data_IF_611303123472
#
_entry.id   IF_611303123472
#
_cell.length_a   1.000
_cell.length_b   1.000
_cell.length_c   1.000
_cell.angle_alpha   90.00
_cell.angle_beta   90.00
_cell.angle_gamma   90.00
#
_symmetry.space_group_name_H-M   'P 1'
#
loop_
_entity.id
_entity.type
_entity.pdbx_description
1 polymer ?
#
# COMPACT_ATOMS: atom_id res chain seq x y z
N UNK A 1 -20.41 19.35 8.62
CA UNK A 1 -19.42 18.53 7.61
C UNK A 1 -19.72 17.16 8.68
N UNK A 2 -19.96 15.84 8.05
CA UNK A 2 -19.89 14.47 8.92
C UNK A 2 -18.10 14.37 8.75
N UNK A 3 -18.09 14.10 10.51
CA UNK A 3 -16.54 13.46 10.67
C UNK A 3 -16.75 11.76 11.06
N UNK A 4 -15.71 11.34 10.68
CA UNK A 4 -15.70 9.82 10.97
C UNK A 4 -14.25 9.75 12.02
N UNK A 5 -14.60 9.46 13.07
CA UNK A 5 -13.73 9.43 14.59
C UNK A 5 -13.38 8.04 14.59
N UNK A 6 -11.63 7.85 14.76
CA UNK A 6 -10.92 6.88 14.78
C UNK A 6 -10.74 6.75 16.94
N UNK A 7 -11.43 5.68 16.86
CA UNK A 7 -11.40 5.27 18.73
C UNK A 7 -10.01 4.47 18.93
N UNK A 8 -9.99 4.47 20.36
CA UNK A 8 -9.24 3.11 20.35
C UNK A 8 -9.16 3.16 22.25
N UNK A 9 -9.13 1.43 22.08
CA UNK A 9 -9.36 0.74 23.65
C UNK A 9 -8.14 0.34 24.11
N UNK A 10 -7.58 0.43 25.36
CA UNK A 10 -6.73 0.21 26.31
C UNK A 10 -7.31 -1.28 27.07
N UNK A 11 -5.87 -2.38 26.99
CA UNK A 11 -5.85 -3.00 28.11
C UNK A 11 -6.98 -3.03 29.11
N UNK A 12 -6.92 -1.78 29.82
CA UNK A 12 -7.99 -1.59 30.71
C UNK A 12 -9.56 -1.50 30.75
N UNK A 13 -9.57 -1.13 29.32
CA UNK A 13 -11.35 -0.84 28.54
C UNK A 13 -11.08 0.45 28.97
N UNK A 14 -9.94 1.84 28.89
CA UNK A 14 -10.31 3.03 28.53
C UNK A 14 -10.59 3.05 26.89
N UNK A 15 -11.65 4.22 27.18
CA UNK A 15 -11.75 4.66 25.22
C UNK A 15 -10.79 5.96 24.90
N UNK A 16 -10.39 6.05 24.03
CA UNK A 16 -9.41 7.32 23.44
C UNK A 16 -9.95 7.93 21.91
N UNK A 17 -9.88 9.04 21.72
CA UNK A 17 -10.17 9.35 20.52
C UNK A 17 -8.68 9.44 19.75
N UNK A 18 -8.57 9.27 18.85
CA UNK A 18 -7.14 8.62 18.13
C UNK A 18 -6.87 10.21 16.82
N UNK A 19 -8.35 10.33 16.04
CA UNK A 19 -8.39 10.98 14.77
C UNK A 19 -9.76 11.22 14.36
N UNK A 20 -9.75 12.29 13.62
CA UNK A 20 -10.95 12.58 13.14
C UNK A 20 -10.78 12.66 11.61
N UNK A 21 -11.71 12.29 10.39
CA UNK A 21 -11.73 12.30 9.15
C UNK A 21 -12.60 12.90 8.80
N UNK A 22 -12.91 13.10 7.67
CA UNK A 22 -13.68 13.87 6.47
C UNK A 22 -14.33 12.66 6.02
N UNK A 23 -13.64 11.49 5.77
CA UNK A 23 -14.10 10.38 5.25
C UNK A 23 -14.26 8.80 5.92
N UNK A 24 -15.06 7.90 5.39
CA UNK A 24 -15.21 6.78 6.31
C UNK A 24 -13.92 5.92 5.71
N UNK A 25 -13.51 5.95 4.50
CA UNK A 25 -12.30 5.07 3.66
C UNK A 25 -11.04 5.64 4.46
N UNK A 26 -10.67 7.02 4.94
CA UNK A 26 -9.84 7.48 5.06
C UNK A 26 -9.48 6.89 6.92
N UNK A 27 -10.46 7.09 7.67
CA UNK A 27 -10.69 6.72 8.98
C UNK A 27 -10.56 5.09 9.13
N UNK A 28 -10.95 4.06 8.07
CA UNK A 28 -11.07 3.03 8.09
C UNK A 28 -8.93 2.48 7.57
N UNK A 29 -8.95 3.30 6.80
CA UNK A 29 -7.46 3.07 6.73
C UNK A 29 -6.23 3.43 7.55
N UNK A 30 -6.87 4.04 8.37
CA UNK A 30 -5.65 4.49 9.63
C UNK A 30 -5.57 3.61 10.74
N UNK A 31 -7.20 2.60 10.85
CA UNK A 31 -7.56 1.45 11.18
C UNK A 31 -6.78 0.72 11.62
N UNK A 32 -6.52 0.15 9.66
CA UNK A 32 -5.79 -1.07 9.30
C UNK A 32 -4.01 -0.65 9.71
N UNK A 33 -4.16 0.54 9.23
CA UNK A 33 -2.06 0.88 9.48
C UNK A 33 -2.09 0.80 10.68
N UNK A 34 -3.05 1.00 11.76
CA UNK A 34 -2.70 0.84 13.65
C UNK A 34 -2.31 -0.99 13.70
N UNK A 35 -3.53 -1.87 13.04
CA UNK A 35 -3.68 -2.91 13.52
C UNK A 35 -2.52 -3.73 12.67
N UNK A 36 -2.02 -3.20 11.64
CA UNK A 36 -1.05 -4.17 10.48
C UNK A 36 0.00 -4.44 11.61
N UNK A 37 0.25 -3.18 12.37
CA UNK A 37 1.56 -3.29 13.11
C UNK A 37 2.27 -4.03 13.88
N UNK A 38 3.12 -4.26 15.00
CA UNK A 38 3.54 -5.15 16.05
C UNK A 38 2.37 -5.30 16.95
N UNK A 39 1.81 -6.96 17.13
CA UNK A 39 0.61 -7.54 18.20
C UNK A 39 0.78 -6.18 19.95
N UNK A 40 -0.49 -6.03 19.68
CA UNK A 40 -0.80 -5.34 20.65
C UNK A 40 -1.99 -5.44 21.44
N UNK A 41 -2.09 -5.29 22.65
CA UNK A 41 -3.75 -5.08 23.86
C UNK A 41 -4.85 -4.52 23.28
N UNK A 42 -4.22 -3.67 22.23
CA UNK A 42 -4.95 -2.46 22.26
C UNK A 42 -6.04 -2.93 20.62
N UNK A 43 -7.50 -2.03 21.02
CA UNK A 43 -8.28 -2.08 19.90
C UNK A 43 -8.39 -1.01 19.17
N UNK A 44 -8.61 -0.84 17.82
CA UNK A 44 -9.32 0.22 17.09
C UNK A 44 -10.24 -0.11 16.36
N UNK A 45 -11.42 1.36 16.36
CA UNK A 45 -12.49 1.38 15.70
C UNK A 45 -13.02 2.89 14.61
N UNK A 46 -13.44 2.71 13.87
CA UNK A 46 -14.23 3.94 13.20
C UNK A 46 -15.69 4.07 14.14
N UNK A 47 -15.85 5.53 14.55
CA UNK A 47 -17.15 5.69 15.23
C UNK A 47 -17.38 7.24 14.10
N UNK A 48 -19.15 6.98 13.47
CA UNK A 48 -19.24 8.34 13.09
C UNK A 48 -20.72 8.25 12.03
N UNK A 49 -21.41 8.65 10.97
CA UNK A 49 -22.29 8.39 10.43
C UNK A 49 -22.65 6.79 9.98
N UNK A 50 -23.82 6.97 10.13
CA UNK A 50 -24.10 5.28 9.12
C UNK A 50 -24.17 5.18 8.04
N UNK A 51 -23.66 3.92 7.29
CA UNK A 51 -23.91 3.73 5.81
C UNK A 51 -22.71 3.83 5.10
N UNK A 52 -22.61 2.81 4.09
CA UNK A 52 -20.99 2.72 2.83
C UNK A 52 -21.15 4.06 2.41
N UNK A 53 -19.87 4.17 2.40
CA UNK A 53 -19.00 5.23 1.60
C UNK A 53 -19.12 4.61 -0.24
N UNK A 54 -19.06 3.70 -0.23
CA UNK A 54 -18.73 2.80 -1.19
C UNK A 54 -20.23 2.05 -1.63
N UNK A 55 -20.97 2.72 -2.56
CA UNK A 55 -22.19 1.75 -2.64
C UNK A 55 -22.39 1.01 -3.72
N UNK A 56 -20.93 0.94 -5.06
CA UNK A 56 -21.44 0.35 -6.18
C UNK A 56 -19.93 0.38 -6.76
N UNK A 57 -19.58 -0.93 -7.07
CA UNK A 57 -18.50 -1.23 -8.17
C UNK A 57 -17.88 -0.01 -8.46
N UNK A 58 -18.65 0.60 -9.34
CA UNK A 58 -18.14 2.60 -9.74
C UNK A 58 -17.42 3.13 -9.23
N UNK A 59 -18.36 3.34 -7.71
CA UNK A 59 -17.14 3.95 -6.58
C UNK A 59 -16.12 3.60 -6.22
N UNK A 60 -16.10 1.65 -6.25
CA UNK A 60 -15.23 1.46 -5.70
C UNK A 60 -13.40 1.45 -6.99
N UNK A 61 -13.97 2.04 -7.96
CA UNK A 61 -13.44 2.14 -9.48
C UNK A 61 -12.88 3.39 -9.68
N UNK A 62 -13.55 4.18 -8.84
CA UNK A 62 -13.22 5.38 -8.66
C UNK A 62 -12.20 6.21 -7.59
N UNK A 63 -12.30 5.01 -6.30
CA UNK A 63 -11.11 5.27 -5.30
C UNK A 63 -9.89 5.15 -5.93
N UNK A 64 -9.72 3.77 -6.51
CA UNK A 64 -8.61 3.02 -7.43
C UNK A 64 -8.05 3.92 -8.64
N UNK A 65 -8.91 4.55 -9.12
CA UNK A 65 -8.07 5.66 -9.86
C UNK A 65 -7.29 6.77 -9.27
N UNK A 66 -8.17 7.32 -8.04
CA UNK A 66 -7.75 8.41 -7.16
C UNK A 66 -6.26 7.80 -6.50
N UNK A 67 -6.31 7.30 -6.11
CA UNK A 67 -5.13 6.55 -5.41
C UNK A 67 -4.00 5.86 -6.53
N UNK A 68 -4.43 5.42 -7.60
CA UNK A 68 -3.12 5.08 -8.68
C UNK A 68 -2.78 6.55 -9.02
N UNK A 69 -3.03 7.38 -9.18
CA UNK A 69 -2.54 8.73 -9.47
C UNK A 69 -1.81 9.13 -8.42
N UNK A 70 -2.05 9.20 -6.76
CA UNK A 70 -0.92 9.50 -6.16
C UNK A 70 -0.06 8.72 -5.83
N UNK A 71 0.01 7.08 -5.99
CA UNK A 71 1.06 6.39 -6.02
C UNK A 71 1.89 6.54 -6.83
N UNK A 72 1.59 6.76 -7.87
CA UNK A 72 2.18 7.31 -9.34
C UNK A 72 3.23 8.16 -8.88
N UNK A 73 3.21 8.99 -8.08
CA UNK A 73 3.17 10.16 -7.83
C UNK A 73 4.60 9.70 -6.50
N UNK A 74 4.43 9.02 -6.18
CA UNK A 74 4.87 8.08 -4.69
C UNK A 74 6.18 6.95 -5.35
N UNK A 75 6.39 6.96 -6.64
CA UNK A 75 7.43 6.14 -6.68
C UNK A 75 7.34 4.46 -6.83
N UNK A 76 6.07 4.48 -6.20
CA UNK A 76 5.90 2.72 -5.62
C UNK A 76 6.58 1.47 -6.57
N UNK A 77 7.22 0.80 -6.07
CA UNK A 77 7.34 -0.31 -7.21
C UNK A 77 5.83 -1.31 -7.23
N UNK A 78 5.34 -2.31 -7.52
CA UNK A 78 4.23 -2.76 -7.47
C UNK A 78 4.61 -3.49 -6.38
N UNK A 79 5.59 -4.78 -6.55
CA UNK A 79 6.24 -5.30 -5.84
C UNK A 79 6.21 -4.89 -4.04
N UNK A 80 6.89 -3.56 -3.89
CA UNK A 80 6.39 -3.00 -2.43
C UNK A 80 4.58 -2.78 -2.29
N UNK A 81 3.97 -2.28 -3.74
CA UNK A 81 2.96 -2.06 -2.85
C UNK A 81 1.95 -3.09 -2.59
N UNK A 82 2.34 -4.41 -3.47
CA UNK A 82 1.53 -5.43 -2.82
C UNK A 82 2.22 -5.95 -1.56
N UNK A 83 3.09 -6.28 -0.73
CA UNK A 83 3.66 -5.99 0.17
C UNK A 83 3.25 -5.59 1.34
N UNK A 84 3.22 -4.19 0.96
CA UNK A 84 2.02 -3.09 1.88
C UNK A 84 0.77 -3.69 2.10
N UNK A 85 -0.10 -3.96 0.92
CA UNK A 85 -1.48 -4.53 0.89
C UNK A 85 -1.04 -5.80 1.84
N UNK A 86 -0.46 -6.53 1.25
CA UNK A 86 -0.86 -7.95 2.55
C UNK A 86 -0.67 -7.66 3.57
N UNK A 87 0.66 -7.17 4.62
CA UNK A 87 0.48 -6.20 5.82
C UNK A 87 -0.65 -5.88 6.07
N UNK A 88 -1.15 -4.66 5.64
CA UNK A 88 -2.20 -3.84 5.80
C UNK A 88 -3.45 -5.22 5.48
N UNK A 89 -4.02 -6.21 4.92
CA UNK A 89 -4.64 -7.02 4.85
C UNK A 89 -4.97 -8.13 6.04
N UNK A 90 -3.82 -7.86 6.99
CA UNK A 90 -3.65 -8.95 8.41
C UNK A 90 -4.45 -8.70 8.87
N UNK A 91 -5.23 -7.43 9.03
CA UNK A 91 -6.68 -7.80 10.68
C UNK A 91 -7.38 -7.89 9.95
N UNK A 92 -7.41 -8.16 8.64
CA UNK A 92 -9.21 -8.86 8.16
C UNK A 92 -8.90 -10.03 7.59
N UNK A 93 -8.29 -10.97 8.08
CA UNK A 93 -7.83 -12.41 7.90
C UNK A 93 -8.89 -13.61 7.93
N UNK A 94 -9.13 -13.04 9.42
CA UNK A 94 -10.49 -13.74 10.03
C UNK A 94 -11.93 -13.47 9.16
N UNK A 95 -12.21 -12.39 8.39
CA UNK A 95 -13.32 -12.03 7.82
C UNK A 95 -13.69 -12.75 6.52
N UNK A 96 -14.92 -13.26 6.65
CA UNK A 96 -15.78 -14.47 5.79
C UNK A 96 -15.78 -13.58 4.66
N UNK A 97 -16.25 -12.01 5.42
CA UNK A 97 -16.65 -11.53 3.56
C UNK A 97 -15.98 -9.86 3.66
N UNK A 98 -15.42 -9.60 2.79
CA UNK A 98 -15.39 -7.85 2.82
C UNK A 98 -16.19 -7.03 1.95
N UNK A 99 -16.32 -5.62 2.88
CA UNK A 99 -17.17 -5.12 2.28
C UNK A 99 -16.46 -4.15 1.38
N UNK A 100 -17.38 -3.55 0.05
CA UNK A 100 -16.54 -2.35 -0.52
C UNK A 100 -16.02 -1.26 -0.02
N UNK A 101 -15.97 -0.96 1.43
CA UNK A 101 -14.97 -0.03 2.03
C UNK A 101 -14.21 -0.56 2.56
N UNK A 102 -14.01 -1.67 3.24
CA UNK A 102 -13.05 -2.70 3.82
C UNK A 102 -11.77 -2.37 2.75
N UNK A 103 -12.18 -3.34 1.62
CA UNK A 103 -11.35 -3.30 0.08
C UNK A 103 -10.78 -2.03 0.19
N UNK A 104 -11.78 -0.93 -0.15
CA UNK A 104 -11.09 0.58 -0.25
C UNK A 104 -10.07 1.12 0.60
N UNK A 105 -10.48 0.87 1.88
CA UNK A 105 -9.22 1.03 2.80
C UNK A 105 -7.82 0.62 2.42
N UNK A 106 -8.50 -0.83 2.18
CA UNK A 106 -7.23 -1.68 2.37
C UNK A 106 -6.09 -1.18 1.50
N UNK A 107 -6.66 -0.93 0.34
CA UNK A 107 -5.86 0.22 -0.86
C UNK A 107 -5.26 1.64 -0.29
N UNK A 108 -5.92 2.23 0.34
CA UNK A 108 -5.82 3.36 0.98
C UNK A 108 -4.62 3.32 1.82
N UNK A 109 -4.73 2.29 2.81
CA UNK A 109 -3.67 1.86 3.72
C UNK A 109 -2.60 1.29 3.10
N UNK A 110 -2.60 0.97 2.24
CA UNK A 110 -1.76 -0.19 1.62
C UNK A 110 -0.61 1.31 0.84
N UNK A 111 -1.07 2.20 0.14
CA UNK A 111 -0.41 3.68 -0.43
C UNK A 111 0.12 4.31 0.76
N UNK A 112 0.34 4.04 1.82
CA UNK A 112 0.67 4.95 3.18
C UNK A 112 1.62 4.22 3.84
N UNK A 113 1.66 2.73 3.53
CA UNK A 113 2.25 2.41 4.69
C UNK A 113 3.53 1.41 3.89
N UNK A 114 4.32 1.64 4.71
CA UNK A 114 6.12 0.79 4.69
C UNK A 114 6.03 -0.08 4.01
N UNK A 115 6.66 -0.91 3.00
CA UNK A 115 6.18 -2.18 2.64
C UNK A 115 6.98 -3.08 3.43
N UNK A 116 6.32 -4.32 3.75
CA UNK A 116 6.99 -5.20 4.72
C UNK A 116 8.05 -5.74 3.89
N UNK A 117 9.27 -6.15 4.75
CA UNK A 117 10.45 -6.52 4.23
C UNK A 117 10.42 -7.76 3.26
N UNK A 118 11.00 -8.01 2.26
CA UNK A 118 10.78 -8.98 1.61
C UNK A 118 11.73 -9.96 1.97
N UNK A 119 10.57 -11.87 2.05
CA UNK A 119 11.56 -12.72 3.13
C UNK A 119 12.21 -13.63 1.58
N UNK A 120 13.18 -13.92 1.65
CA UNK A 120 13.33 -14.89 0.45
C UNK A 120 12.97 -16.23 0.46
N UNK A 121 12.58 -16.91 1.63
CA UNK A 121 11.93 -17.99 1.55
C UNK A 121 10.41 -17.75 0.72
N UNK A 122 9.96 -16.51 0.08
CA UNK A 122 8.71 -16.52 -0.52
C UNK A 122 9.23 -16.76 -1.93
N UNK A 123 10.38 -16.59 -2.43
CA UNK A 123 10.53 -17.17 -3.51
C UNK A 123 10.51 -18.13 -3.76
N UNK A 124 10.78 -19.47 -3.07
CA UNK A 124 10.66 -20.82 -3.36
C UNK A 124 9.66 -21.42 -2.90
N UNK A 125 8.30 -20.57 -2.01
CA UNK A 125 7.18 -20.88 -1.42
C UNK A 125 6.59 -21.81 -3.01
N UNK A 126 5.44 -22.80 -2.99
CA UNK A 126 4.45 -22.99 -3.66
C UNK A 126 3.47 -22.82 -3.69
N UNK A 127 3.39 -21.80 -4.87
CA UNK A 127 2.23 -20.74 -5.13
C UNK A 127 0.83 -21.24 -5.72
N UNK A 128 0.75 -23.24 -5.71
CA UNK A 128 -0.36 -23.59 -6.15
C UNK A 128 -1.60 -22.98 -5.00
N UNK A 129 -2.56 -23.15 -6.00
CA UNK A 129 -4.23 -22.81 -5.14
C UNK A 129 -4.62 -24.37 -5.08
N UNK A 130 -5.49 -23.93 -3.95
CA UNK A 130 -6.20 -25.75 -4.04
C UNK A 130 -7.06 -25.29 -5.02
N UNK A 131 -7.58 -24.31 -5.74
CA UNK A 131 -9.22 -24.11 -6.38
C UNK A 131 -8.43 -23.03 -7.58
N UNK A 132 -9.40 -22.83 -8.62
CA UNK A 132 -9.23 -22.01 -9.29
C UNK A 132 -8.80 -20.23 -9.25
N UNK A 133 -9.06 -20.02 -7.90
CA UNK A 133 -9.36 -18.78 -7.33
C UNK A 133 -8.94 -18.99 -5.88
N UNK A 134 -8.36 -17.85 -5.31
CA UNK A 134 -8.39 -17.60 -3.71
C UNK A 134 -9.45 -17.78 -3.24
N UNK A 135 -9.59 -18.63 -1.47
CA UNK A 135 -10.67 -18.64 -1.21
C UNK A 135 -10.56 -17.78 0.22
N UNK A 136 -9.40 -17.76 0.66
CA UNK A 136 -9.47 -16.86 1.51
C UNK A 136 -7.89 -16.13 1.71
N UNK A 137 -7.36 -15.70 3.13
CA UNK A 137 -5.99 -15.03 3.71
C UNK A 137 -5.35 -15.89 3.36
N UNK A 138 -4.90 -17.03 3.48
CA UNK A 138 -3.95 -18.14 3.62
C UNK A 138 -3.67 -18.24 2.27
N UNK A 139 -4.91 -18.18 1.17
CA UNK A 139 -4.24 -18.53 -0.53
C UNK A 139 -3.93 -17.26 -1.02
N UNK A 140 -4.34 -15.59 -0.57
CA UNK A 140 -3.76 -14.70 -0.71
C UNK A 140 -2.41 -14.35 -0.32
N UNK A 141 -1.83 -15.49 1.05
CA UNK A 141 -0.67 -15.05 1.12
C UNK A 141 0.38 -15.25 0.16
N UNK A 142 0.16 -16.54 -0.43
CA UNK A 142 0.79 -17.82 -1.33
C UNK A 142 1.13 -16.89 -2.38
N UNK A 143 0.08 -15.57 -3.18
CA UNK A 143 0.30 -14.78 -4.11
C UNK A 143 1.02 -13.41 -4.10
N UNK A 144 0.31 -12.57 -3.18
CA UNK A 144 0.73 -11.25 -2.83
C UNK A 144 2.28 -11.04 -2.29
N UNK A 145 2.76 -11.32 -1.74
CA UNK A 145 3.97 -11.44 -1.68
C UNK A 145 5.11 -11.72 -2.55
N UNK A 146 4.79 -12.52 -3.24
CA UNK A 146 5.97 -13.12 -4.04
C UNK A 146 5.62 -12.65 -6.15
N UNK A 147 4.51 -11.43 -5.88
CA UNK A 147 4.69 -11.03 -6.96
C UNK A 147 6.18 -10.17 -8.29
N UNK A 148 6.96 -10.36 -6.89
CA UNK A 148 8.50 -9.73 -7.43
C UNK A 148 9.12 -10.88 -8.08
N UNK A 149 8.09 -11.88 -8.77
CA UNK A 149 9.27 -12.88 -9.58
C UNK A 149 9.85 -11.80 -11.19
N UNK A 150 10.80 -11.51 -10.92
CA UNK A 150 11.57 -10.74 -12.18
C UNK A 150 11.78 -11.73 -13.10
N UNK A 151 11.13 -12.39 -14.12
CA UNK A 151 12.50 -13.39 -15.15
C UNK A 151 13.51 -12.54 -15.58
N UNK A 152 14.42 -13.46 -15.18
CA UNK A 152 15.96 -13.13 -14.99
C UNK A 152 16.35 -11.88 -14.30
N UNK A 153 17.30 -12.16 -13.12
CA UNK A 153 17.75 -11.21 -12.40
C UNK A 153 18.77 -10.28 -13.21
N UNK A 154 18.64 -9.09 -13.22
CA UNK A 154 19.74 -8.51 -13.68
C UNK A 154 20.27 -7.55 -12.48
N UNK A 155 21.37 -7.21 -11.77
CA UNK A 155 21.67 -6.69 -10.29
C UNK A 155 21.09 -5.52 -10.29
N UNK A 156 21.05 -4.68 -9.36
CA UNK A 156 20.50 -3.80 -9.23
C UNK A 156 21.78 -2.93 -9.34
N UNK A 157 21.56 -1.93 -9.79
CA UNK A 157 22.52 -0.84 -9.73
C UNK A 157 23.08 -0.33 -8.52
N UNK A 158 23.97 -0.72 -8.07
CA UNK A 158 24.74 -0.13 -6.85
C UNK A 158 24.82 1.23 -7.01
N UNK A 159 24.67 1.98 -6.17
CA UNK A 159 24.83 3.54 -5.62
C UNK A 159 26.11 3.41 -6.40
N UNK A 160 26.20 4.68 -7.02
CA UNK A 160 27.45 5.40 -7.79
C UNK A 160 27.35 6.50 -8.12
N UNK A 161 28.64 7.10 -8.18
CA UNK A 161 28.37 8.50 -8.07
C UNK A 161 27.08 8.86 -9.58
N UNK A 162 26.67 10.14 -8.96
CA UNK A 162 26.12 11.17 -10.25
C UNK A 162 27.28 11.97 -10.65
N UNK A 163 27.68 11.40 -12.00
CA UNK A 163 27.78 11.93 -12.87
C UNK A 163 27.19 13.28 -13.50
N UNK A 164 27.16 14.30 -12.84
CA UNK A 164 26.82 15.19 -13.85
C UNK A 164 27.89 15.80 -14.79
N UNK A 165 27.83 15.01 -15.66
CA UNK A 165 28.84 16.24 -16.73
C UNK A 165 28.24 16.51 -17.38
N UNK A 166 27.97 17.93 -16.82
CA UNK A 166 27.96 19.39 -17.47
C UNK A 166 28.33 19.42 -18.79
N UNK A 167 27.36 19.44 -20.10
CA UNK A 167 27.77 20.03 -21.64
C UNK A 167 28.17 21.39 -21.89
N UNK A 168 29.17 21.43 -20.93
CA UNK A 168 30.20 22.97 -20.96
C UNK A 168 31.28 22.93 -21.87
N UNK A 169 32.05 21.87 -22.46
CA UNK A 169 32.90 21.41 -23.36
C UNK A 169 32.38 21.06 -24.30
N UNK A 170 31.23 21.32 -24.85
CA UNK A 170 30.31 21.25 -26.18
C UNK A 170 30.28 22.08 -26.63
N UNK A 171 29.96 23.35 -25.97
CA UNK A 171 29.94 24.26 -26.61
C UNK A 171 31.07 25.53 -26.77
N UNK A 172 32.25 25.03 -26.17
CA UNK A 172 33.51 25.35 -26.58
C UNK A 172 34.02 25.09 -28.02
N UNK A 173 34.03 23.99 -28.59
CA UNK A 173 34.39 23.73 -29.38
C UNK A 173 33.40 24.04 -31.03
N UNK A 174 32.73 24.49 -30.96
CA UNK A 174 31.45 25.17 -31.66
C UNK A 174 31.92 26.62 -32.22
N UNK A 175 32.49 27.97 -30.86
CA UNK A 175 32.67 28.68 -31.80
C UNK A 175 34.32 29.00 -32.10
N UNK A 176 35.08 27.93 -32.01
CA UNK A 176 36.12 28.19 -32.70
C UNK A 176 36.18 27.79 -34.20
N UNK A 177 35.14 27.38 -35.02
CA UNK A 177 35.20 27.19 -36.47
C UNK A 177 34.73 28.20 -37.21
N UNK A 178 34.89 29.38 -36.78
CA UNK A 178 34.17 30.45 -37.41
C UNK A 178 34.62 31.60 -37.33
N UNK A 179 36.08 31.49 -37.21
CA UNK A 179 36.96 32.68 -37.54
C UNK A 179 38.41 31.86 -38.02
N UNK A 180 37.96 31.75 -39.10
CA UNK A 180 39.31 31.76 -40.31
C UNK A 180 38.88 32.32 -41.89
#
# INVERSE_FOLDING_TARGET
MHTWDVMRQDDLGNTFHVASHDSRIAALAQVLVMESGVPHKQSYWVEGPPGPAVRTNRDLYLVFLHLGQEARAASWSLSAFLRALWKVGAPLSDRASLEPDDVAAMFAAASTTPPAAFDPAWSGKDLALPGTEPDGYADWERVLPVADRRPGGLPHPSAGPLYYTDSAEERAREHSRHHE
#
